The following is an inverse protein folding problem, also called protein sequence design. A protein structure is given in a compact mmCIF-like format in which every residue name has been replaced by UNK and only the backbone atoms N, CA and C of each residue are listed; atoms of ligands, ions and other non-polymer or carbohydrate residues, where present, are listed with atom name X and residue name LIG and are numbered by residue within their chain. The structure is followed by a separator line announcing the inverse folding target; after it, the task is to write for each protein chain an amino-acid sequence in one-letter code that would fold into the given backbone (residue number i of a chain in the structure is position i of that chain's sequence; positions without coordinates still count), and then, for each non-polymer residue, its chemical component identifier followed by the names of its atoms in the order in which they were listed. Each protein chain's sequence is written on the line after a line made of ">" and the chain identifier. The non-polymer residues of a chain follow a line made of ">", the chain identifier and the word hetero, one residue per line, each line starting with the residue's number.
data_IF_997242504344
#
_entry.id   IF_997242504344
#
_cell.length_a   1.000
_cell.length_b   1.000
_cell.length_c   1.000
_cell.angle_alpha   90.00
_cell.angle_beta   90.00
_cell.angle_gamma   90.00
#
_symmetry.space_group_name_H-M   'P 1'
#
loop_
_entity.id
_entity.type
_entity.pdbx_description
1 polymer ?
#
# COMPACT_ATOMS: atom_id res chain seq x y z
N UNK A 1 -9.20 -14.46 -13.92
CA UNK A 1 -8.06 -13.44 -14.10
C UNK A 1 -7.67 -14.52 -15.70
N UNK A 2 -7.37 -13.48 -16.99
CA UNK A 2 -6.58 -13.82 -18.24
C UNK A 2 -5.13 -12.79 -18.20
N UNK A 3 -4.03 -13.80 -18.24
CA UNK A 3 -2.99 -13.08 -18.77
C UNK A 3 -3.25 -12.01 -20.10
N UNK A 4 -2.16 -11.25 -20.20
CA UNK A 4 -1.91 -10.21 -20.83
C UNK A 4 -0.37 -10.05 -21.77
N UNK A 5 -0.68 -10.36 -22.64
CA UNK A 5 0.87 -10.45 -23.31
C UNK A 5 1.29 -9.37 -24.04
N UNK A 6 0.24 -7.82 -23.79
CA UNK A 6 0.91 -6.62 -24.49
C UNK A 6 1.57 -5.99 -23.15
N UNK A 7 1.50 -6.95 -21.97
CA UNK A 7 2.52 -5.70 -20.92
C UNK A 7 3.34 -5.14 -20.94
N UNK A 8 3.59 -3.86 -20.81
CA UNK A 8 4.95 -3.09 -20.80
C UNK A 8 5.56 -3.83 -19.38
N UNK A 9 6.94 -3.83 -19.49
CA UNK A 9 7.94 -3.81 -18.63
C UNK A 9 7.94 -2.68 -17.34
N UNK A 10 7.54 -3.12 -16.20
CA UNK A 10 7.74 -2.47 -15.06
C UNK A 10 8.80 -1.84 -14.77
N UNK A 11 9.11 -0.06 -14.48
CA UNK A 11 10.29 0.51 -14.55
C UNK A 11 10.28 1.38 -13.61
N UNK A 12 11.32 1.92 -12.90
CA UNK A 12 10.84 2.38 -11.45
C UNK A 12 12.32 3.28 -11.32
N UNK A 13 12.06 4.99 -10.72
CA UNK A 13 12.99 5.41 -10.48
C UNK A 13 13.00 5.48 -9.10
N UNK A 14 14.23 5.10 -8.45
CA UNK A 14 13.87 5.08 -6.76
C UNK A 14 14.96 5.65 -6.56
N UNK A 15 14.84 6.70 -5.65
CA UNK A 15 16.00 7.94 -5.23
C UNK A 15 15.43 7.39 -3.42
N UNK A 16 16.72 7.66 -2.74
CA UNK A 16 17.19 7.99 -1.49
C UNK A 16 18.05 8.97 -1.12
N UNK A 17 17.37 9.45 -0.11
CA UNK A 17 19.11 10.30 0.72
C UNK A 17 18.96 10.54 1.93
N UNK A 18 20.08 9.52 2.64
CA UNK A 18 19.77 9.62 3.70
C UNK A 18 21.15 9.98 4.76
N UNK A 19 21.08 10.51 6.26
CA UNK A 19 21.81 10.86 6.69
C UNK A 19 22.05 10.46 7.93
N UNK A 20 23.51 9.81 8.36
CA UNK A 20 23.38 8.45 9.26
C UNK A 20 24.53 9.02 10.38
N UNK A 21 24.54 9.13 12.01
CA UNK A 21 25.36 9.30 12.75
C UNK A 21 25.85 7.84 13.63
N UNK A 22 27.19 7.81 13.71
CA UNK A 22 27.75 6.29 14.33
C UNK A 22 28.80 6.59 14.93
N UNK A 23 28.39 6.58 16.60
CA UNK A 23 29.68 6.51 17.33
C UNK A 23 29.27 5.92 18.85
N UNK A 24 30.71 5.18 18.68
CA UNK A 24 30.84 4.40 20.55
C UNK A 24 29.31 3.73 20.99
N UNK A 25 28.95 2.49 20.02
CA UNK A 25 27.76 1.94 20.15
C UNK A 25 26.26 2.93 19.27
N UNK A 26 26.22 3.90 19.39
CA UNK A 26 25.04 5.14 19.21
C UNK A 26 25.12 5.08 17.54
N UNK A 27 23.95 4.57 17.14
CA UNK A 27 23.73 5.01 15.82
C UNK A 27 22.30 5.87 15.53
N UNK A 28 22.49 6.66 15.26
CA UNK A 28 20.98 7.38 14.87
C UNK A 28 20.99 7.55 13.23
N UNK A 29 20.32 7.20 12.36
CA UNK A 29 19.64 7.30 10.73
C UNK A 29 18.36 8.24 10.56
N UNK A 30 18.18 8.61 9.70
CA UNK A 30 17.20 9.24 8.67
C UNK A 30 17.28 8.69 7.19
N UNK A 31 16.26 8.14 6.42
CA UNK A 31 16.37 8.20 5.23
C UNK A 31 15.08 8.80 4.60
N UNK A 32 15.38 9.73 3.40
CA UNK A 32 14.08 9.95 2.90
C UNK A 32 14.13 8.69 1.71
N UNK A 33 13.15 7.96 1.09
CA UNK A 33 12.79 7.52 -0.28
C UNK A 33 11.79 7.79 -0.92
N UNK A 34 11.78 7.83 -2.11
CA UNK A 34 11.03 8.15 -3.24
C UNK A 34 11.17 6.83 -4.25
N UNK A 35 9.77 6.26 -4.47
CA UNK A 35 10.09 5.60 -6.04
C UNK A 35 9.06 6.13 -6.73
N UNK A 36 9.27 6.13 -8.07
CA UNK A 36 8.34 6.89 -9.14
C UNK A 36 8.50 5.19 -9.69
N UNK A 37 7.22 4.71 -9.92
CA UNK A 37 6.88 3.20 -10.80
C UNK A 37 6.45 3.90 -12.14
N UNK A 38 6.26 3.17 -12.75
CA UNK A 38 5.99 3.22 -14.51
C UNK A 38 5.53 2.25 -14.71
N UNK A 39 4.21 1.88 -15.40
CA UNK A 39 3.68 0.40 -15.78
C UNK A 39 3.64 -0.95 -14.49
N UNK A 40 3.69 0.01 -14.05
CA UNK A 40 3.30 -1.11 -12.91
C UNK A 40 1.76 -2.61 -12.72
N UNK A 41 2.20 -3.75 -12.70
CA UNK A 41 1.22 -4.88 -13.58
C UNK A 41 0.23 -5.05 -12.30
N UNK A 42 -0.91 -4.72 -12.43
CA UNK A 42 -1.58 -4.57 -11.44
C UNK A 42 -3.37 -5.61 -11.99
N UNK A 43 -3.93 -6.67 -11.39
CA UNK A 43 -5.29 -7.03 -11.65
C UNK A 43 -6.15 -5.37 -11.76
N UNK A 44 -6.91 -6.01 -13.61
CA UNK A 44 -7.33 -4.78 -14.47
C UNK A 44 -8.83 -4.53 -13.80
N UNK A 45 -9.16 -3.31 -13.25
CA UNK A 45 -10.21 -3.02 -12.87
C UNK A 45 -11.84 -3.22 -13.63
N UNK A 46 -11.32 -3.11 -14.93
CA UNK A 46 -12.38 -3.35 -16.25
C UNK A 46 -12.91 -4.37 -16.67
N UNK A 47 -13.58 -5.48 -16.35
CA UNK A 47 -13.55 -6.74 -17.30
C UNK A 47 -13.73 -6.27 -19.02
N UNK A 48 -12.64 -7.27 -18.95
CA UNK A 48 -12.27 -7.17 -20.81
C UNK A 48 -13.07 -7.95 -21.34
N UNK A 49 -14.07 -8.56 -20.94
CA UNK A 49 -15.35 -9.36 -21.71
C UNK A 49 -16.40 -10.00 -20.56
N UNK A 50 -17.29 -10.32 -20.56
CA UNK A 50 -18.33 -11.24 -19.69
C UNK A 50 -18.46 -12.70 -20.50
N UNK A 51 -18.34 -13.65 -20.09
CA UNK A 51 -18.28 -14.69 -20.48
C UNK A 51 -19.79 -15.29 -19.64
N UNK A 52 -19.91 -16.94 -20.06
CA UNK A 52 -21.30 -17.45 -19.61
C UNK A 52 -22.60 -16.76 -19.50
N UNK A 53 -23.18 -16.06 -20.70
CA UNK A 53 -24.38 -15.32 -20.55
C UNK A 53 -24.08 -14.09 -19.82
N UNK A 54 -23.01 -13.39 -19.49
CA UNK A 54 -23.20 -12.34 -18.94
C UNK A 54 -22.51 -12.56 -17.14
N UNK A 55 -22.62 -13.78 -17.10
CA UNK A 55 -22.33 -14.28 -15.13
C UNK A 55 -20.79 -14.56 -14.84
N UNK A 56 -19.74 -13.77 -15.71
CA UNK A 56 -18.57 -13.95 -14.90
C UNK A 56 -17.53 -13.14 -16.10
N UNK A 57 -17.26 -12.00 -15.28
CA UNK A 57 -16.41 -10.77 -15.46
C UNK A 57 -14.83 -11.56 -15.50
N UNK A 58 -14.58 -11.54 -16.79
CA UNK A 58 -13.21 -11.60 -16.91
C UNK A 58 -12.06 -10.46 -17.43
N UNK A 59 -11.47 -10.06 -15.98
CA UNK A 59 -10.38 -9.49 -15.62
C UNK A 59 -8.87 -10.04 -16.86
N UNK A 60 -8.45 -8.84 -16.83
CA UNK A 60 -6.85 -8.53 -17.63
C UNK A 60 -5.89 -8.30 -16.25
N UNK A 61 -4.84 -8.77 -16.70
CA UNK A 61 -3.41 -7.75 -16.22
C UNK A 61 -3.54 -6.56 -16.75
N UNK A 62 -2.88 -5.46 -16.31
CA UNK A 62 -2.82 -4.09 -16.89
C UNK A 62 -1.66 -3.42 -16.15
N UNK A 63 -1.08 -2.25 -16.69
CA UNK A 63 0.16 -1.17 -16.51
C UNK A 63 -1.05 -0.60 -16.07
N UNK A 64 -0.66 0.28 -14.69
CA UNK A 64 -0.90 0.92 -13.70
C UNK A 64 0.30 2.25 -14.22
N UNK A 65 -0.26 3.63 -15.19
CA UNK A 65 0.57 3.87 -15.70
C UNK A 65 1.72 4.67 -14.78
N UNK A 66 1.26 5.31 -13.93
CA UNK A 66 1.90 6.10 -12.73
C UNK A 66 1.75 6.26 -11.15
N UNK A 67 2.51 5.73 -10.60
CA UNK A 67 2.67 5.51 -9.15
C UNK A 67 3.78 5.67 -8.12
N UNK A 68 3.39 6.51 -6.81
CA UNK A 68 4.65 6.85 -6.02
C UNK A 68 4.29 5.97 -4.68
N UNK A 69 5.55 5.17 -4.32
CA UNK A 69 5.69 5.40 -2.89
C UNK A 69 6.92 6.06 -2.29
N UNK A 70 7.09 6.99 -1.68
CA UNK A 70 7.38 7.81 -1.02
C UNK A 70 7.20 7.84 0.73
N UNK A 71 7.94 7.84 1.41
CA UNK A 71 8.36 7.82 2.93
C UNK A 71 9.79 7.78 3.56
N UNK A 72 9.96 7.65 5.23
CA UNK A 72 10.69 7.99 5.84
C UNK A 72 10.99 6.76 6.60
N UNK A 73 12.80 6.13 6.49
CA UNK A 73 12.75 5.32 7.09
C UNK A 73 14.15 5.90 8.49
N UNK A 74 13.56 5.64 9.68
CA UNK A 74 14.59 5.52 11.14
C UNK A 74 15.51 4.87 11.58
N UNK A 75 16.16 4.75 11.70
CA UNK A 75 16.95 3.69 12.89
C UNK A 75 17.57 4.33 13.98
N UNK A 76 17.76 3.44 14.93
CA UNK A 76 18.31 4.41 16.55
C UNK A 76 18.72 3.37 17.40
N UNK A 77 19.94 2.69 17.17
CA UNK A 77 20.77 2.31 18.46
C UNK A 77 20.94 2.86 19.43
N UNK A 78 20.60 2.28 20.83
CA UNK A 78 21.27 3.20 21.88
C UNK A 78 21.65 2.34 22.91
N UNK A 79 23.19 2.22 23.06
CA UNK A 79 23.59 1.39 23.61
C UNK A 79 23.64 2.15 25.43
N UNK A 80 22.28 1.72 25.95
CA UNK A 80 22.43 2.19 27.29
C UNK A 80 22.93 1.95 28.33
N UNK A 81 23.44 0.56 28.03
CA UNK A 81 24.64 0.31 29.16
C UNK A 81 25.78 -0.69 28.14
N UNK A 82 26.77 -1.17 29.12
CA UNK A 82 27.65 -2.12 28.45
C UNK A 82 27.19 -3.66 28.46
N UNK A 83 26.10 -3.60 28.84
CA UNK A 83 25.09 -4.92 29.11
C UNK A 83 23.69 -5.25 28.08
N UNK A 84 23.29 -3.80 28.18
CA UNK A 84 21.80 -3.35 27.22
C UNK A 84 22.06 -2.85 26.53
N UNK A 85 21.39 -2.90 24.97
CA UNK A 85 21.63 -2.42 24.00
C UNK A 85 19.89 -2.02 23.67
N UNK A 86 19.52 -1.11 23.27
CA UNK A 86 18.50 -0.69 23.03
C UNK A 86 17.80 -0.37 20.73
N UNK A 87 17.71 -1.00 20.54
CA UNK A 87 17.45 -1.10 18.84
C UNK A 87 16.32 -0.60 18.36
N UNK A 88 15.60 0.16 17.63
CA UNK A 88 14.47 0.57 16.99
C UNK A 88 14.76 1.09 15.50
N UNK A 89 14.23 0.53 14.64
CA UNK A 89 13.72 0.56 13.10
C UNK A 89 12.11 1.40 12.91
N UNK A 90 12.31 2.52 12.32
CA UNK A 90 10.34 3.47 12.36
C UNK A 90 10.29 3.25 10.36
N UNK A 91 9.39 2.67 9.65
CA UNK A 91 9.39 3.14 8.66
C UNK A 91 8.16 4.13 8.86
N UNK A 92 7.51 4.88 7.57
CA UNK A 92 6.82 5.66 7.57
C UNK A 92 6.25 6.46 6.28
N UNK A 93 5.07 5.86 5.87
CA UNK A 93 4.65 6.19 4.78
C UNK A 93 4.17 7.37 4.36
N UNK A 94 4.77 8.64 3.59
CA UNK A 94 4.14 9.66 3.34
C UNK A 94 3.44 9.80 2.07
N UNK A 95 3.74 8.60 0.62
CA UNK A 95 2.52 8.81 0.01
C UNK A 95 3.07 7.04 -0.18
N UNK A 96 1.50 6.28 -0.72
CA UNK A 96 1.46 4.90 -1.72
C UNK A 96 0.32 5.77 -2.68
N UNK A 97 0.39 5.38 -3.51
CA UNK A 97 -0.56 6.09 -4.75
C UNK A 97 -0.69 5.62 -5.84
N UNK A 98 -1.73 5.46 -6.69
CA UNK A 98 -1.51 5.33 -8.54
C UNK A 98 -1.89 7.29 -8.65
N UNK A 99 -1.01 7.75 -9.53
CA UNK A 99 -1.02 9.10 -9.10
C UNK A 99 -2.43 9.50 -10.47
N UNK A 100 -3.09 8.60 -11.20
CA UNK A 100 -3.96 9.22 -12.14
C UNK A 100 -5.26 8.42 -11.51
N UNK A 101 -5.27 7.99 -10.52
CA UNK A 101 -6.65 7.30 -9.75
C UNK A 101 -6.48 8.18 -8.53
N UNK A 102 -5.63 8.62 -7.86
CA UNK A 102 -5.04 8.69 -6.53
C UNK A 102 -5.56 7.54 -5.48
N UNK A 103 -5.64 6.21 -5.76
CA UNK A 103 -5.94 5.51 -4.98
C UNK A 103 -4.81 5.00 -4.17
N UNK A 104 -4.99 4.16 -3.45
CA UNK A 104 -3.79 3.48 -2.41
C UNK A 104 -3.20 2.17 -3.74
N UNK A 105 -1.74 2.25 -3.63
CA UNK A 105 -1.32 1.03 -4.41
C UNK A 105 -0.93 -0.24 -3.64
N UNK A 106 -1.32 0.11 -2.40
CA UNK A 106 -1.44 -1.31 -1.15
C UNK A 106 -1.69 -0.65 0.17
N UNK A 107 -2.77 -1.70 0.26
CA UNK A 107 -2.69 -1.89 2.42
C UNK A 107 -1.21 -1.88 2.75
N UNK A 108 -1.04 -0.92 3.15
CA UNK A 108 0.24 -1.17 3.89
C UNK A 108 0.01 -0.12 5.08
N UNK A 109 0.32 -0.33 6.59
CA UNK A 109 0.43 0.27 7.58
C UNK A 109 1.14 1.77 6.91
N UNK A 110 0.60 3.19 8.01
CA UNK A 110 1.00 4.33 7.44
C UNK A 110 2.26 4.58 8.12
N UNK A 111 2.47 3.31 9.31
CA UNK A 111 4.23 3.73 9.80
C UNK A 111 3.76 2.05 10.26
N UNK A 112 5.57 1.54 10.62
CA UNK A 112 5.99 0.40 11.48
C UNK A 112 6.78 1.15 12.35
N UNK A 113 6.73 0.73 13.38
CA UNK A 113 7.95 0.84 14.55
C UNK A 113 8.25 -0.65 14.74
N UNK A 114 9.55 -0.84 14.99
CA UNK A 114 10.00 -2.40 15.48
C UNK A 114 11.33 -1.43 16.69
N UNK A 115 10.78 -2.41 18.12
CA UNK A 115 11.75 -1.78 19.05
C UNK A 115 12.59 -3.39 19.65
N UNK A 116 13.97 -3.67 20.12
CA UNK A 116 14.06 -4.25 20.58
C UNK A 116 15.26 -4.39 21.73
N UNK A 117 14.92 -4.73 22.77
CA UNK A 117 15.88 -4.27 24.12
C UNK A 117 16.23 -5.67 24.24
N UNK A 118 17.33 -5.59 24.23
CA UNK A 118 18.30 -7.02 24.64
C UNK A 118 19.48 -6.80 25.90
N UNK A 119 19.09 -7.38 26.99
CA UNK A 119 19.97 -7.18 27.73
C UNK A 119 20.95 -8.85 28.18
N UNK A 120 22.41 -8.49 28.09
CA UNK A 120 22.89 -9.67 29.17
C UNK A 120 22.63 -9.68 30.44
N UNK A 121 22.21 -10.44 31.20
CA UNK A 121 22.14 -10.21 32.54
C UNK A 121 23.72 -10.92 33.12
N UNK A 122 24.28 -12.09 32.62
CA UNK A 122 25.31 -12.93 33.15
C UNK A 122 25.86 -12.93 31.51
N UNK A 123 27.11 -14.03 31.91
CA UNK A 123 27.75 -14.28 30.81
C UNK A 123 26.80 -15.45 29.96
N UNK A 124 26.12 -16.11 30.51
CA UNK A 124 25.58 -17.26 30.18
C UNK A 124 23.80 -17.35 29.91
N UNK A 125 23.43 -16.16 30.27
CA UNK A 125 21.86 -15.35 30.44
C UNK A 125 21.78 -14.26 29.86
N UNK A 126 21.01 -14.11 28.56
CA UNK A 126 20.35 -13.19 28.35
C UNK A 126 19.31 -12.74 28.28
N UNK A 127 18.58 -11.63 28.12
CA UNK A 127 16.63 -11.47 27.74
C UNK A 127 16.53 -10.58 26.35
N UNK A 128 15.67 -10.48 25.66
CA UNK A 128 15.42 -10.12 25.13
C UNK A 128 13.68 -9.50 25.26
N UNK A 129 13.66 -8.35 24.51
CA UNK A 129 11.98 -7.82 24.83
C UNK A 129 11.56 -7.17 23.52
N UNK A 130 10.63 -7.70 22.66
CA UNK A 130 10.96 -7.18 21.03
C UNK A 130 9.06 -6.68 20.95
N UNK A 131 8.84 -5.11 20.74
CA UNK A 131 7.69 -4.79 20.37
C UNK A 131 7.59 -4.72 19.10
N UNK A 132 6.39 -4.65 18.40
CA UNK A 132 6.12 -4.28 17.10
C UNK A 132 4.68 -3.22 17.32
N UNK A 133 4.66 -1.95 16.18
CA UNK A 133 3.60 -0.91 16.82
C UNK A 133 3.31 -1.27 14.87
N UNK A 134 2.41 -1.38 14.50
CA UNK A 134 1.51 -0.74 13.18
C UNK A 134 0.93 0.32 13.53
N UNK A 135 0.59 1.42 12.48
CA UNK A 135 0.01 2.44 12.47
C UNK A 135 -1.48 2.21 11.08
N UNK A 136 -2.15 2.95 11.56
CA UNK A 136 -3.23 2.68 10.79
C UNK A 136 -3.46 2.23 9.52
N UNK A 137 -3.75 1.27 8.91
CA UNK A 137 -4.44 1.26 7.29
C UNK A 137 -5.22 1.23 6.77
N UNK A 138 -4.61 2.61 5.79
CA UNK A 138 -5.80 3.04 5.00
C UNK A 138 -6.62 1.49 4.16
N UNK A 139 -8.05 1.68 4.09
CA UNK A 139 -8.67 0.81 3.33
C UNK A 139 -8.39 0.95 1.85
N UNK A 140 -8.55 0.06 1.57
CA UNK A 140 -8.75 0.56 -0.46
C UNK A 140 -10.63 1.09 -0.65
N UNK A 141 -10.33 2.06 -1.21
CA UNK A 141 -11.79 2.40 -1.43
C UNK A 141 -12.23 1.55 -2.81
N UNK A 142 -13.28 1.01 -2.91
CA UNK A 142 -13.83 0.24 -3.83
C UNK A 142 -14.84 1.19 -4.66
N UNK A 143 -14.18 1.86 -5.58
CA UNK A 143 -15.20 2.42 -6.89
C UNK A 143 -16.38 1.06 -7.19
N UNK A 144 -17.46 1.37 -6.43
CA UNK A 144 -18.40 0.69 -6.90
C UNK A 144 -19.10 1.65 -8.05
N UNK A 145 -18.79 1.06 -9.25
CA UNK A 145 -19.34 2.00 -10.89
C UNK A 145 -20.65 1.29 -10.74
N UNK A 146 -21.57 2.28 -10.23
CA UNK A 146 -23.17 2.22 -10.27
C UNK A 146 -23.35 2.31 -12.09
N UNK A 147 -23.17 1.43 -12.88
CA UNK A 147 -23.30 1.61 -14.12
C UNK A 147 -25.25 2.11 -14.26
N UNK A 148 -25.30 3.57 -14.54
CA UNK A 148 -27.15 3.69 -15.03
C UNK A 148 -27.89 2.45 -15.88
N UNK A 149 -28.79 2.26 -15.72
CA UNK A 149 -29.37 1.37 -16.23
C UNK A 149 -29.88 1.91 -17.79
N UNK A 150 -29.41 0.91 -18.70
CA UNK A 150 -30.57 1.49 -20.04
C UNK A 150 -31.88 2.03 -20.02
N UNK A 151 -31.76 3.45 -20.43
CA UNK A 151 -33.10 4.29 -20.05
C UNK A 151 -33.95 3.39 -21.66
N UNK A 152 -34.55 2.29 -21.14
CA UNK A 152 -35.92 2.02 -21.91
C UNK A 152 -36.62 1.29 -21.25
N UNK A 153 -37.87 1.88 -20.61
CA UNK A 153 -39.11 1.93 -20.81
C UNK A 153 -39.84 3.28 -20.49
N UNK A 154 -40.36 4.29 -20.91
CA UNK A 154 -40.70 4.97 -20.96
C UNK A 154 -42.38 5.11 -22.10
N UNK A 155 -43.08 3.83 -21.78
CA UNK A 155 -44.44 3.86 -22.84
C UNK A 155 -45.28 2.84 -21.73
N UNK A 156 -45.98 3.42 -21.05
CA UNK A 156 -47.35 2.48 -20.70
C UNK A 156 -48.02 3.96 -20.16
N UNK A 157 -49.19 4.03 -21.46
CA UNK A 157 -50.49 4.87 -20.91
C UNK A 157 -51.07 4.79 -19.60
N UNK A 158 -51.19 5.61 -18.97
CA UNK A 158 -52.41 5.35 -18.06
C UNK A 158 -53.65 4.91 -18.20
N UNK A 159 -54.85 4.22 -17.09
CA UNK A 159 -55.67 4.32 -18.02
C UNK A 159 -56.62 5.29 -16.76
N UNK A 160 -57.80 5.80 -17.78
CA UNK A 160 -58.74 6.63 -16.99
C UNK A 160 -59.74 5.76 -15.92
N UNK A 161 -59.69 6.53 -14.76
CA UNK A 161 -60.85 6.36 -14.44
C UNK A 161 -61.69 7.22 -13.80
N UNK A 162 -62.89 7.14 -14.63
CA UNK A 162 -63.95 8.03 -14.22
C UNK A 162 -64.62 7.80 -13.03
N UNK A 163 -65.11 8.74 -12.36
CA UNK A 163 -65.72 8.41 -10.88
C UNK A 163 -67.65 8.79 -10.73
N UNK A 164 -68.34 8.35 -11.05
CA UNK A 164 -69.84 8.87 -10.72
C UNK A 164 -69.87 10.57 -9.95
#
# INVERSE_FOLDING_TARGET
>A
MMGNDELKAETSINKEIGLEFKRDGWLAGVTWFRNDYRNKIEAGKVPLQRINNGKTDVYQWENVPKAVVEGLEGTLNVPVSDTVNWTNNVTYMLQSKNKETGERLSIIPQYTLNSTLSWQVRQDVSLQSTFTWYGKQGRRNMIIRVNPLPEQISKRSAPTVSLA
#
